data_IF_826617184462
#
_entry.id   IF_826617184462
#
_cell.length_a   1.000
_cell.length_b   1.000
_cell.length_c   1.000
_cell.angle_alpha   90.00
_cell.angle_beta   90.00
_cell.angle_gamma   90.00
#
_symmetry.space_group_name_H-M   'P 1'
#
loop_
_entity.id
_entity.type
_entity.pdbx_description
1 polymer ?
#
# COMPACT_ATOMS: atom_id res chain seq x y z
N UNK A 1 0.42 16.71 12.79
CA UNK A 1 1.27 17.17 13.46
C UNK A 1 3.13 16.51 12.65
N UNK A 2 4.04 17.19 13.22
CA UNK A 2 5.71 16.93 12.33
C UNK A 2 5.75 15.82 13.40
N UNK A 3 6.29 14.37 12.59
CA UNK A 3 6.63 13.42 12.97
C UNK A 3 8.10 13.15 12.64
N UNK A 4 9.16 12.93 13.48
CA UNK A 4 10.50 12.33 13.56
C UNK A 4 10.54 11.32 12.52
N UNK A 5 11.42 11.57 11.48
CA UNK A 5 11.58 10.52 10.24
C UNK A 5 11.11 11.09 9.19
N UNK A 6 12.21 10.95 8.13
CA UNK A 6 12.21 10.86 6.62
C UNK A 6 10.86 9.82 6.25
N UNK A 7 10.18 10.20 5.16
CA UNK A 7 9.11 9.30 4.91
C UNK A 7 7.86 8.56 5.87
N UNK A 8 7.91 9.09 6.82
CA UNK A 8 6.44 8.84 8.29
C UNK A 8 5.36 9.32 7.69
N UNK A 9 5.00 9.90 6.78
CA UNK A 9 3.85 11.00 6.14
C UNK A 9 2.80 9.47 6.10
N UNK A 10 1.87 9.56 6.68
CA UNK A 10 0.54 9.28 6.72
C UNK A 10 -0.46 9.80 7.54
N UNK A 11 -2.17 9.34 7.38
CA UNK A 11 -3.48 9.46 7.83
C UNK A 11 -2.91 8.14 8.89
N UNK A 12 -3.56 8.69 10.40
CA UNK A 12 -3.61 7.52 11.49
C UNK A 12 -5.23 7.25 11.86
N UNK A 13 -6.24 6.20 11.46
CA UNK A 13 -7.63 6.35 11.86
C UNK A 13 -7.63 6.13 13.68
N UNK A 14 -6.77 6.03 14.25
CA UNK A 14 -6.80 5.76 15.44
C UNK A 14 -6.94 7.02 16.64
N UNK A 15 -5.84 7.68 16.24
CA UNK A 15 -6.29 8.87 16.60
C UNK A 15 -7.04 10.08 15.63
N UNK A 16 -6.80 9.95 14.48
CA UNK A 16 -7.92 10.98 13.69
C UNK A 16 -6.73 12.12 13.49
N UNK A 17 -5.41 12.04 13.53
CA UNK A 17 -4.35 12.59 13.04
C UNK A 17 -3.46 12.25 11.18
N UNK A 18 -4.02 13.39 10.84
CA UNK A 18 -2.08 13.49 9.63
C UNK A 18 -0.98 14.17 10.30
N UNK A 19 0.22 13.13 9.80
CA UNK A 19 1.02 12.80 10.37
C UNK A 19 1.67 13.01 9.40
N UNK A 20 3.04 14.40 9.34
CA UNK A 20 3.50 14.77 8.13
C UNK A 20 5.22 14.61 8.93
N UNK A 21 6.26 14.14 7.94
CA UNK A 21 7.46 14.32 7.90
C UNK A 21 7.67 15.66 8.12
N UNK A 22 8.74 15.73 9.02
CA UNK A 22 9.51 17.14 9.49
C UNK A 22 9.93 18.04 7.71
N UNK A 23 10.08 17.28 6.89
CA UNK A 23 10.63 17.93 5.73
C UNK A 23 9.07 17.60 4.73
N UNK A 24 8.03 17.50 5.03
CA UNK A 24 7.37 17.93 4.43
C UNK A 24 6.28 18.65 4.89
N UNK A 25 6.51 18.97 5.96
CA UNK A 25 5.70 19.67 7.49
C UNK A 25 6.21 20.99 7.32
N UNK A 26 7.62 21.59 6.87
CA UNK A 26 8.34 22.66 6.78
C UNK A 26 8.62 23.05 5.11
N UNK A 27 8.13 22.30 3.87
CA UNK A 27 8.67 22.35 3.22
C UNK A 27 7.47 23.30 2.39
N UNK A 28 7.91 24.20 1.33
CA UNK A 28 7.16 25.04 0.69
C UNK A 28 7.28 24.67 -0.53
N UNK A 29 6.81 23.39 -0.93
CA UNK A 29 6.84 22.45 -2.35
C UNK A 29 5.84 22.42 -2.89
N UNK A 30 5.72 21.88 -4.34
CA UNK A 30 4.44 21.42 -4.91
C UNK A 30 4.08 19.62 -4.37
N UNK A 31 5.12 19.37 -3.98
CA UNK A 31 5.38 17.79 -3.63
C UNK A 31 5.41 17.42 -2.34
N UNK A 32 5.07 18.72 -1.19
CA UNK A 32 4.94 18.21 0.26
C UNK A 32 3.73 18.84 0.07
N UNK A 33 2.83 19.86 -1.02
CA UNK A 33 1.29 20.12 -0.54
C UNK A 33 0.83 19.08 -1.08
N UNK A 34 0.75 18.26 -2.39
CA UNK A 34 0.58 17.07 -2.71
C UNK A 34 0.81 15.79 -1.79
N UNK A 35 1.55 15.82 -1.27
CA UNK A 35 1.59 14.63 -0.10
C UNK A 35 0.81 15.05 1.70
N UNK A 36 0.80 16.21 1.73
CA UNK A 36 -0.48 16.41 2.85
C UNK A 36 -2.08 16.67 2.54
N UNK A 37 -2.18 17.13 1.01
CA UNK A 37 -3.44 16.59 0.38
C UNK A 37 -3.53 15.03 0.20
N UNK A 38 -2.87 13.91 -0.03
CA UNK A 38 -2.96 12.88 0.13
C UNK A 38 -3.55 12.34 1.69
N UNK A 39 -2.81 12.85 2.57
CA UNK A 39 -2.85 11.99 3.55
C UNK A 39 -4.42 12.76 4.03
N UNK A 40 -4.96 13.87 3.63
CA UNK A 40 -6.04 14.41 4.38
C UNK A 40 -7.57 13.82 3.32
N UNK A 41 -6.59 13.17 2.05
CA UNK A 41 -7.70 12.19 1.20
C UNK A 41 -8.03 11.06 2.31
N UNK A 42 -7.02 10.55 2.70
CA UNK A 42 -7.41 9.34 3.56
C UNK A 42 -8.47 10.00 4.86
N UNK A 43 -8.41 11.01 5.65
CA UNK A 43 -9.17 11.45 6.22
C UNK A 43 -10.42 11.44 5.90
N UNK A 44 -10.45 12.28 4.74
CA UNK A 44 -12.10 11.97 3.96
C UNK A 44 -12.53 10.77 4.05
N UNK A 45 -11.54 9.86 3.34
CA UNK A 45 -12.11 8.58 3.03
C UNK A 45 -12.85 7.75 4.45
N UNK A 46 -11.79 8.16 5.27
CA UNK A 46 -12.71 7.67 6.72
C UNK A 46 -13.84 8.10 7.36
N UNK A 47 -13.46 9.43 7.13
CA UNK A 47 -14.89 10.55 7.62
C UNK A 47 -15.83 9.93 6.84
N UNK A 48 -16.00 9.37 5.56
CA UNK A 48 -17.33 9.20 5.16
C UNK A 48 -17.24 7.26 4.71
N UNK A 49 -16.18 7.17 5.50
CA UNK A 49 -17.28 5.46 5.63
C UNK A 49 -16.74 4.68 4.35
N UNK A 50 -15.51 5.54 3.72
CA UNK A 50 -15.24 4.53 2.41
C UNK A 50 -15.27 3.24 2.28
N UNK A 51 -15.99 2.18 2.02
CA UNK A 51 -15.79 0.69 1.72
C UNK A 51 -14.57 -0.04 1.77
N UNK A 52 -13.41 0.66 0.43
CA UNK A 52 -12.22 0.21 0.18
C UNK A 52 -11.57 0.31 1.39
N UNK A 53 -11.35 1.20 1.97
CA UNK A 53 -10.84 1.72 3.22
C UNK A 53 -11.06 0.91 4.22
N UNK A 54 -12.20 1.20 4.79
CA UNK A 54 -12.70 0.00 5.70
C UNK A 54 -11.87 -1.82 5.58
N UNK A 55 -12.30 -1.78 4.10
CA UNK A 55 -12.20 -3.52 4.00
C UNK A 55 -10.05 -3.73 4.11
N UNK A 56 -9.41 -2.63 3.57
CA UNK A 56 -8.12 -2.44 3.83
C UNK A 56 -7.36 -2.47 5.52
N UNK A 57 -8.06 -1.45 6.23
CA UNK A 57 -8.12 -1.63 7.97
C UNK A 57 -8.45 -2.77 8.68
N UNK A 58 -9.61 -3.80 8.11
CA UNK A 58 -9.67 -4.97 8.53
C UNK A 58 -9.14 -5.92 8.24
N UNK A 59 -8.08 -5.86 6.96
CA UNK A 59 -7.09 -6.77 6.70
C UNK A 59 -5.38 -6.72 7.31
N UNK A 60 -5.32 -5.50 7.61
CA UNK A 60 -4.02 -4.89 8.26
C UNK A 60 -3.52 -5.71 9.37
N UNK A 61 -4.52 -6.36 10.62
CA UNK A 61 -3.96 -7.39 11.88
C UNK A 61 -3.64 -8.74 10.66
N UNK A 62 -4.43 -9.29 9.70
CA UNK A 62 -4.17 -10.71 9.38
C UNK A 62 -2.66 -10.36 8.21
N UNK A 63 -2.48 -9.60 7.77
CA UNK A 63 -1.58 -9.83 6.87
C UNK A 63 -0.19 -9.00 7.76
N UNK A 64 -0.14 -8.09 8.73
CA UNK A 64 0.65 -7.91 9.73
C UNK A 64 1.71 -9.05 10.40
N UNK A 65 0.30 -10.21 10.73
CA UNK A 65 1.53 -10.54 11.45
C UNK A 65 2.01 -12.24 10.25
N UNK A 66 1.61 -11.60 9.00
CA UNK A 66 2.02 -12.53 7.81
C UNK A 66 3.43 -12.11 7.38
N UNK A 67 3.85 -10.65 7.35
CA UNK A 67 4.54 -9.85 6.67
C UNK A 67 6.14 -10.67 7.21
N UNK A 68 6.57 -11.15 8.41
CA UNK A 68 7.76 -11.40 9.09
C UNK A 68 8.10 -13.01 8.74
N UNK A 69 6.78 -13.66 9.05
CA UNK A 69 6.32 -14.97 9.48
C UNK A 69 6.57 -15.72 7.82
N UNK A 70 6.27 -15.22 6.51
CA UNK A 70 5.89 -15.73 5.16
C UNK A 70 7.07 -15.72 4.47
N UNK A 71 8.35 -14.99 4.61
CA UNK A 71 9.62 -15.35 3.95
C UNK A 71 10.03 -16.90 4.48
N UNK A 72 9.87 -16.92 6.11
CA UNK A 72 10.59 -18.18 6.24
C UNK A 72 9.95 -19.53 6.42
N UNK A 73 8.07 -19.46 6.26
CA UNK A 73 7.49 -20.54 5.40
C UNK A 73 7.77 -20.98 4.18
N UNK A 74 7.46 -20.03 3.34
CA UNK A 74 8.25 -19.95 2.15
C UNK A 74 9.22 -20.47 1.72
N UNK A 75 10.65 -20.14 2.51
CA UNK A 75 11.71 -20.97 2.70
C UNK A 75 11.71 -21.99 3.01
N UNK A 76 11.46 -22.59 4.60
CA UNK A 76 11.27 -23.65 5.18
C UNK A 76 10.17 -24.82 3.51
N UNK A 77 9.25 -24.13 3.42
CA UNK A 77 8.28 -24.56 2.84
C UNK A 77 9.07 -25.31 1.30
N UNK A 78 10.00 -24.52 0.95
CA UNK A 78 10.53 -24.90 -0.61
C UNK A 78 11.63 -26.35 0.16
N UNK A 79 12.40 -26.03 1.26
CA UNK A 79 13.43 -26.84 1.63
C UNK A 79 13.13 -28.28 2.16
N UNK A 80 11.76 -28.40 2.66
CA UNK A 80 11.20 -29.51 2.99
C UNK A 80 10.34 -30.17 1.54
N UNK A 81 10.06 -29.55 0.69
CA UNK A 81 9.82 -30.02 -0.38
C UNK A 81 10.82 -30.37 -1.53
N UNK A 82 11.60 -30.04 -0.97
CA UNK A 82 13.31 -30.68 -1.70
C UNK A 82 13.53 -31.66 -0.97
N UNK A 83 13.33 -31.89 0.03
CA UNK A 83 13.70 -33.27 0.65
C UNK A 83 12.78 -34.30 0.64
N UNK A 84 11.81 -34.00 0.25
CA UNK A 84 10.18 -34.81 0.12
C UNK A 84 9.74 -35.41 1.25
N UNK A 85 9.73 -34.30 2.12
CA UNK A 85 9.09 -34.67 3.62
C UNK A 85 7.78 -33.95 3.23
N UNK A 86 7.25 -33.17 2.96
CA UNK A 86 5.49 -32.72 3.06
C UNK A 86 5.80 -31.64 2.04
N UNK A 87 4.50 -30.83 0.88
CA UNK A 87 4.28 -29.86 0.66
C UNK A 87 3.43 -28.67 1.74
N UNK A 88 2.98 -29.23 2.69
CA UNK A 88 2.29 -28.78 3.95
C UNK A 88 2.94 -27.54 4.21
N UNK A 89 3.86 -27.12 4.59
CA UNK A 89 3.98 -25.69 4.67
C UNK A 89 3.96 -24.71 3.68
N UNK A 90 4.77 -25.26 2.41
CA UNK A 90 4.69 -24.61 1.06
C UNK A 90 3.30 -24.19 1.16
N UNK A 91 2.26 -24.88 0.88
CA UNK A 91 0.25 -24.27 0.74
C UNK A 91 0.58 -23.93 2.04
N UNK A 92 0.53 -23.63 2.86
CA UNK A 92 0.34 -22.53 4.21
C UNK A 92 0.93 -20.82 3.58
N UNK A 93 2.44 -21.51 3.24
CA UNK A 93 3.24 -19.88 2.78
C UNK A 93 2.26 -19.38 1.34
N UNK A 94 1.76 -20.28 0.55
CA UNK A 94 1.02 -20.04 -0.86
C UNK A 94 -0.15 -19.33 0.20
N UNK A 95 -0.86 -19.56 0.52
CA UNK A 95 -2.11 -19.21 1.32
C UNK A 95 -1.97 -17.53 1.91
N UNK A 96 -1.17 -17.60 2.67
CA UNK A 96 -0.33 -16.31 3.26
C UNK A 96 -0.04 -15.61 2.09
N UNK A 97 0.87 -15.79 1.50
CA UNK A 97 1.18 -15.10 0.04
C UNK A 97 -0.18 -14.36 -0.80
N UNK A 98 -1.24 -15.39 -0.80
CA UNK A 98 -2.94 -15.01 -1.49
C UNK A 98 -3.28 -13.90 -0.59
N UNK A 99 -3.31 -13.78 0.64
CA UNK A 99 -3.80 -13.17 1.44
C UNK A 99 -2.92 -11.16 1.17
N UNK A 100 -1.85 -11.63 1.35
CA UNK A 100 -1.08 -10.02 0.61
C UNK A 100 -1.09 -9.88 -0.22
N UNK A 101 -1.10 -10.54 -1.55
CA UNK A 101 -1.51 -10.24 -3.00
C UNK A 101 -2.88 -9.67 -2.87
N UNK A 102 -3.68 -10.37 -2.64
CA UNK A 102 -5.13 -9.35 -1.95
C UNK A 102 -5.44 -8.12 -1.55
N UNK A 103 -4.87 -7.82 -0.31
CA UNK A 103 -4.21 -6.64 0.13
C UNK A 103 -3.97 -5.81 -0.32
N UNK A 104 -2.80 -6.18 -1.20
CA UNK A 104 -1.84 -5.45 -1.99
C UNK A 104 -3.38 -4.87 -3.13
N UNK A 105 -3.99 -5.24 -3.79
CA UNK A 105 -4.72 -5.36 -4.36
C UNK A 105 -6.04 -4.44 -3.97
N UNK A 106 -6.70 -4.65 -3.19
CA UNK A 106 -7.08 -3.65 -1.55
C UNK A 106 -6.78 -2.35 -2.17
N UNK A 107 -5.71 -2.45 -1.75
CA UNK A 107 -4.78 -0.74 -1.22
C UNK A 107 -4.69 0.25 -2.87
N UNK A 108 -5.18 -0.61 -3.66
CA UNK A 108 -5.12 0.21 -4.66
C UNK A 108 -6.13 1.36 -5.01
N UNK A 109 -7.95 0.71 -4.82
CA UNK A 109 -8.62 1.91 -5.34
C UNK A 109 -8.42 2.88 -3.86
N UNK A 110 -7.94 2.79 -3.05
CA UNK A 110 -7.96 3.32 -1.81
C UNK A 110 -6.65 4.48 -1.98
N UNK A 111 -5.85 4.16 -2.26
CA UNK A 111 -4.57 5.13 -2.96
C UNK A 111 -5.06 5.77 -4.04
N UNK A 112 -5.86 5.58 -5.16
CA UNK A 112 -6.32 5.53 -6.38
C UNK A 112 -7.56 7.31 -5.85
N UNK A 113 -8.18 6.74 -4.75
CA UNK A 113 -9.29 7.45 -4.41
C UNK A 113 -8.69 8.90 -3.55
N UNK A 114 -7.85 8.53 -2.37
CA UNK A 114 -6.96 9.59 -2.13
C UNK A 114 -6.34 10.66 -2.83
N UNK A 115 -5.54 10.09 -3.72
CA UNK A 115 -5.02 11.08 -4.49
C UNK A 115 -5.81 12.19 -5.18
N UNK A 116 -6.46 10.93 -6.27
CA UNK A 116 -8.10 12.16 -6.83
C UNK A 116 -8.59 13.25 -6.14
N UNK A 117 -9.05 12.82 -4.38
CA UNK A 117 -9.21 14.12 -3.79
C UNK A 117 -8.72 15.02 -3.61
N UNK A 118 -7.06 14.43 -3.63
CA UNK A 118 -6.04 15.62 -3.12
C UNK A 118 -5.97 16.55 -4.70
N UNK A 119 -5.83 16.08 -5.49
CA UNK A 119 -5.98 16.62 -6.83
C UNK A 119 -7.44 17.36 -6.78
N UNK A 120 -8.78 16.85 -6.56
CA UNK A 120 -9.60 18.39 -6.66
C UNK A 120 -9.34 18.93 -5.37
N UNK A 121 -8.92 18.99 -4.30
CA UNK A 121 -8.42 19.90 -3.55
C UNK A 121 -7.74 20.85 -3.83
N UNK A 122 -6.72 20.29 -4.53
CA UNK A 122 -5.62 21.03 -4.73
C UNK A 122 -5.76 22.29 -6.17
N UNK A 123 -6.19 21.66 -6.73
CA UNK A 123 -7.20 22.07 -8.08
C UNK A 123 -8.02 23.40 -7.42
N UNK A 124 -8.81 23.69 -6.07
CA UNK A 124 -9.86 24.21 -5.98
C UNK A 124 -9.47 25.45 -5.14
N UNK A 125 -8.21 25.58 -4.68
CA UNK A 125 -7.67 26.03 -3.63
C UNK A 125 -5.95 26.96 -4.35
N UNK A 126 -6.02 27.79 -5.00
CA UNK A 126 -5.52 29.00 -5.51
C UNK A 126 -4.84 29.41 -4.43
N UNK A 127 -4.98 29.60 -3.25
CA UNK A 127 -4.00 29.86 -1.95
C UNK A 127 -2.92 29.16 -2.39
N UNK A 128 -2.88 27.82 -2.30
CA UNK A 128 -1.60 26.70 -2.02
C UNK A 128 -0.93 26.68 -3.23
N UNK A 129 -1.98 26.44 -4.77
CA UNK A 129 -1.40 26.20 -5.85
C UNK A 129 -2.14 27.17 -6.77
N UNK A 130 -1.63 28.04 -7.35
CA UNK A 130 -1.30 29.11 -8.78
C UNK A 130 -1.50 29.28 -9.52
N UNK A 131 -0.66 28.11 -10.37
CA UNK A 131 -0.26 27.90 -11.63
C UNK A 131 -0.51 26.65 -12.02
N UNK A 132 -0.97 26.69 -13.92
CA UNK A 132 -1.52 25.23 -14.37
C UNK A 132 -0.49 24.28 -14.20
N UNK A 133 0.90 24.78 -14.07
CA UNK A 133 1.96 23.88 -14.52
C UNK A 133 1.87 22.93 -12.62
N UNK A 134 1.83 24.27 -11.66
CA UNK A 134 2.23 23.56 -10.05
C UNK A 134 0.90 22.18 -10.25
N UNK A 135 -0.31 22.39 -10.34
CA UNK A 135 -1.11 21.43 -11.00
C UNK A 135 -0.45 20.27 -11.61
N UNK A 136 0.15 20.39 -12.69
CA UNK A 136 0.39 19.45 -13.16
C UNK A 136 1.64 18.48 -12.75
N UNK A 137 2.33 19.48 -12.15
CA UNK A 137 3.35 18.53 -11.57
C UNK A 137 3.03 17.96 -9.85
N UNK A 138 1.73 17.97 -9.23
CA UNK A 138 1.35 17.51 -8.29
C UNK A 138 0.50 16.22 -8.70
N UNK A 139 -0.16 16.62 -9.80
CA UNK A 139 -0.94 15.25 -10.80
C UNK A 139 0.46 14.52 -10.81
N UNK A 140 1.45 14.37 -11.15
CA UNK A 140 2.40 13.61 -11.63
C UNK A 140 3.20 13.13 -10.65
N UNK A 141 2.93 13.77 -9.45
CA UNK A 141 4.12 13.33 -8.39
C UNK A 141 2.87 12.48 -7.73
N UNK A 142 0.89 12.56 -7.41
CA UNK A 142 0.38 11.90 -7.07
C UNK A 142 0.22 10.58 -7.66
N UNK A 143 0.69 10.69 -9.00
CA UNK A 143 0.48 9.58 -9.82
C UNK A 143 1.94 8.46 -9.42
N UNK A 144 2.32 8.99 -9.57
CA UNK A 144 4.04 8.21 -9.49
C UNK A 144 4.08 7.91 -8.72
N UNK A 145 3.47 8.47 -7.05
CA UNK A 145 3.11 7.71 -6.12
C UNK A 145 2.14 6.29 -5.80
N UNK A 146 1.17 6.69 -6.63
CA UNK A 146 0.38 5.14 -6.53
C UNK A 146 0.84 4.29 -7.55
N UNK A 147 1.68 4.60 -8.62
CA UNK A 147 2.10 3.39 -9.33
C UNK A 147 2.88 2.65 -8.17
N UNK A 148 3.76 3.10 -7.75
CA UNK A 148 4.76 2.25 -6.37
C UNK A 148 3.88 0.86 -5.94
N UNK A 149 2.04 1.25 -5.46
CA UNK A 149 1.51 0.16 -5.31
C UNK A 149 0.99 -0.82 -6.13
N UNK A 150 0.59 -0.13 -7.22
CA UNK A 150 0.56 -1.24 -9.06
C UNK A 150 2.22 -1.88 -8.66
N UNK A 151 3.20 -1.55 -8.73
CA UNK A 151 4.22 -2.46 -8.79
C UNK A 151 4.52 -3.55 -7.64
N UNK A 152 3.86 -3.16 -6.69
CA UNK A 152 3.89 -4.00 -5.36
C UNK A 152 2.81 -5.04 -5.57
N UNK A 153 1.13 -4.50 -6.43
CA UNK A 153 0.48 -5.46 -6.11
C UNK A 153 0.66 -6.67 -7.37
N UNK A 154 1.47 -6.20 -8.35
CA UNK A 154 2.06 -6.88 -9.28
C UNK A 154 3.22 -8.16 -8.93
N UNK A 155 4.24 -7.25 -8.56
CA UNK A 155 4.94 -8.01 -7.52
C UNK A 155 4.62 -9.28 -6.92
N UNK A 156 3.87 -9.06 -6.26
CA UNK A 156 3.45 -9.59 -4.94
C UNK A 156 2.18 -10.65 -6.11
N UNK A 157 1.71 -10.83 -7.27
CA UNK A 157 1.02 -11.24 -7.69
C UNK A 157 1.39 -12.51 -8.46
N UNK A 158 2.75 -12.07 -9.29
CA UNK A 158 4.02 -13.02 -9.78
C UNK A 158 4.45 -13.82 -8.73
N UNK A 159 4.90 -12.93 -7.30
CA UNK A 159 5.63 -14.19 -6.69
C UNK A 159 4.37 -15.18 -6.17
N UNK A 160 2.99 -14.96 -5.98
CA UNK A 160 1.48 -16.01 -5.92
C UNK A 160 1.64 -16.51 -6.67
N UNK A 161 2.14 -16.17 -8.07
CA UNK A 161 1.59 -17.43 -9.55
C UNK A 161 2.95 -18.10 -9.28
N UNK A 162 4.25 -17.67 -9.29
CA UNK A 162 5.53 -18.48 -9.24
C UNK A 162 5.46 -19.98 -7.91
N UNK A 163 5.14 -19.48 -7.02
CA UNK A 163 5.11 -20.39 -5.40
C UNK A 163 3.90 -21.53 -5.75
N UNK A 164 2.86 -20.84 -6.41
CA UNK A 164 1.70 -21.69 -6.36
C UNK A 164 2.02 -23.06 -7.67
N UNK A 165 2.15 -22.21 -8.49
CA UNK A 165 2.81 -23.26 -10.05
C UNK A 165 3.98 -24.20 -9.45
N UNK A 166 5.08 -23.95 -8.23
CA UNK A 166 5.89 -24.97 -7.70
C UNK A 166 5.35 -25.97 -6.75
N UNK A 167 4.20 -25.76 -6.25
CA UNK A 167 3.23 -26.37 -5.37
C UNK A 167 2.09 -27.35 -6.16
N UNK A 168 1.28 -26.91 -7.21
CA UNK A 168 0.78 -27.39 -8.07
C UNK A 168 1.24 -28.52 -8.82
N UNK A 169 2.42 -28.10 -9.56
CA UNK A 169 3.85 -28.69 -10.28
C UNK A 169 3.79 -30.15 -10.18
N UNK A 170 3.94 -30.35 -8.97
CA UNK A 170 4.65 -31.85 -8.22
C UNK A 170 3.61 -32.48 -8.12
N UNK A 171 2.44 -31.71 -8.39
CA UNK A 171 1.05 -32.99 -7.59
C UNK A 171 0.61 -33.94 -8.54
N UNK A 172 1.52 -33.53 -9.96
CA UNK A 172 1.47 -34.40 -11.21
C UNK A 172 1.64 -35.51 -11.51
N UNK A 173 3.12 -35.23 -10.96
CA UNK A 173 4.15 -37.07 -11.03
C UNK A 173 3.43 -37.79 -9.72
#
# INVERSE_FOLDING_TARGET
MSTEGQLTDHYNPSDRTVNLSTDVYYSRSVAAAAVAAHECGHAVQHAKSYSWLNLRSTMVPVVSISSNLLQWVLLIGVMLMVFAVTPIVLAIGVVGLALVTVFSIVTLPVEFDASNRALAWLKNNQGVMQTQEENTQAKDALWWAAMTYVVAAIGALANLLYYASMLFGRSRD
#
